data_IF_824761003935
#
_entry.id   IF_824761003935
#
_cell.length_a   1.000
_cell.length_b   1.000
_cell.length_c   1.000
_cell.angle_alpha   90.00
_cell.angle_beta   90.00
_cell.angle_gamma   90.00
#
_symmetry.space_group_name_H-M   'P 1'
#
loop_
_entity.id
_entity.type
_entity.pdbx_description
1 polymer ?
#
# COMPACT_ATOMS: atom_id res chain seq x y z
N UNK A 1 13.96 -10.76 -5.42
CA UNK A 1 14.04 -11.36 -6.56
C UNK A 1 13.57 -12.11 -7.05
N UNK A 2 12.57 -12.56 -8.42
CA UNK A 2 12.19 -13.33 -8.68
C UNK A 2 13.11 -14.51 -9.95
N UNK A 3 12.97 -15.38 -9.92
CA UNK A 3 13.69 -16.36 -10.32
C UNK A 3 13.34 -17.57 -10.68
N UNK A 4 12.70 -18.34 -11.55
CA UNK A 4 12.37 -19.20 -12.36
C UNK A 4 10.87 -19.54 -11.80
N UNK A 5 10.60 -17.87 -11.94
CA UNK A 5 8.50 -17.95 -11.79
C UNK A 5 8.31 -17.87 -9.74
N UNK A 6 9.32 -17.43 -9.06
CA UNK A 6 9.31 -17.94 -7.85
C UNK A 6 9.87 -16.38 -7.11
N UNK A 7 9.25 -16.14 -6.13
CA UNK A 7 9.96 -15.00 -5.47
C UNK A 7 9.49 -15.12 -3.86
N UNK A 8 10.68 -14.40 -3.22
CA UNK A 8 10.62 -14.78 -1.66
C UNK A 8 10.93 -13.10 -1.28
N UNK A 9 10.32 -12.51 -0.42
CA UNK A 9 10.57 -11.11 0.15
C UNK A 9 10.10 -11.48 1.79
N UNK A 10 11.08 -10.74 2.40
CA UNK A 10 11.02 -10.33 4.01
C UNK A 10 10.38 -9.28 3.95
N UNK A 11 9.44 -8.68 5.08
CA UNK A 11 8.96 -7.44 4.93
C UNK A 11 10.07 -6.55 5.54
N UNK A 12 10.82 -7.14 7.09
CA UNK A 12 11.57 -6.03 7.30
C UNK A 12 12.99 -5.62 6.12
N UNK A 13 13.40 -6.56 5.35
CA UNK A 13 14.18 -6.23 4.26
C UNK A 13 13.59 -5.03 3.07
N UNK A 14 12.57 -5.54 2.73
CA UNK A 14 11.46 -4.49 1.99
C UNK A 14 11.63 -2.89 2.83
N UNK A 15 11.10 -3.28 4.49
CA UNK A 15 10.79 -2.03 5.23
C UNK A 15 12.13 -1.24 5.21
N UNK A 16 13.47 -1.77 5.51
CA UNK A 16 15.01 -1.24 5.78
C UNK A 16 14.85 -0.31 4.02
N UNK A 17 14.68 -1.18 3.04
CA UNK A 17 15.14 -0.48 2.06
C UNK A 17 14.15 0.61 1.89
N UNK A 18 13.05 0.63 2.20
CA UNK A 18 12.09 1.96 1.82
C UNK A 18 12.63 2.89 2.79
N UNK A 19 13.17 2.63 3.62
CA UNK A 19 13.55 3.80 5.04
C UNK A 19 14.42 4.36 4.50
N UNK A 20 15.61 3.99 3.56
CA UNK A 20 16.64 4.44 2.82
C UNK A 20 16.32 5.67 1.78
N UNK A 21 15.57 5.24 1.03
CA UNK A 21 14.89 5.92 -0.21
C UNK A 21 14.41 7.23 0.09
N UNK A 22 14.21 7.24 1.12
CA UNK A 22 13.32 8.76 1.26
C UNK A 22 11.78 8.73 0.67
N UNK A 23 11.57 7.63 0.14
CA UNK A 23 10.00 7.83 -0.57
C UNK A 23 8.88 6.65 0.65
N UNK A 24 7.77 7.19 0.60
CA UNK A 24 6.74 6.83 1.87
C UNK A 24 6.66 5.37 0.66
N UNK A 25 6.65 5.25 -0.59
CA UNK A 25 6.09 3.54 -1.16
C UNK A 25 7.55 2.96 -1.59
N UNK A 26 7.22 1.61 -1.80
CA UNK A 26 8.61 0.51 -2.51
C UNK A 26 8.34 0.01 -3.06
N UNK A 27 8.26 -0.18 -4.41
CA UNK A 27 7.17 -1.03 -4.92
C UNK A 27 8.71 -2.62 -4.78
N UNK A 28 8.30 -3.86 -4.57
CA UNK A 28 9.47 -4.35 -4.13
C UNK A 28 9.24 -5.98 -5.06
N UNK A 29 7.70 -5.91 -5.88
CA UNK A 29 7.57 -7.19 -7.08
C UNK A 29 6.47 -6.72 -8.47
N UNK A 30 7.07 -6.84 -9.17
CA UNK A 30 6.15 -6.42 -10.44
C UNK A 30 6.75 -6.87 -11.69
N UNK A 31 5.40 -7.77 -12.12
CA UNK A 31 5.27 -8.80 -13.08
C UNK A 31 3.84 -8.30 -13.79
N UNK A 32 3.79 -8.60 -15.63
CA UNK A 32 2.76 -8.06 -16.16
C UNK A 32 1.30 -8.25 -15.49
N UNK A 33 1.02 -8.81 -14.77
CA UNK A 33 -0.49 -9.38 -13.97
C UNK A 33 -0.75 -8.73 -12.82
N UNK A 34 0.77 -8.07 -11.92
CA UNK A 34 0.76 -7.47 -10.93
C UNK A 34 1.86 -6.77 -10.41
N UNK A 35 1.76 -5.38 -9.62
CA UNK A 35 2.87 -5.44 -8.62
C UNK A 35 2.49 -4.80 -7.07
N UNK A 36 3.48 -5.01 -6.43
CA UNK A 36 3.04 -4.96 -5.03
C UNK A 36 4.45 -4.13 -3.95
N UNK A 37 4.11 -3.45 -3.14
CA UNK A 37 5.01 -2.53 -2.82
C UNK A 37 4.62 -2.30 -1.08
N UNK A 38 5.17 -1.79 -0.40
CA UNK A 38 4.99 -1.30 0.90
C UNK A 38 4.97 0.22 1.04
N UNK A 39 4.03 0.63 1.69
CA UNK A 39 3.56 2.17 1.66
C UNK A 39 3.40 2.45 3.12
N UNK A 40 4.31 3.62 3.74
CA UNK A 40 4.40 3.73 5.15
C UNK A 40 4.40 5.25 5.07
N UNK A 41 2.84 5.38 6.15
CA UNK A 41 2.94 7.11 6.24
C UNK A 41 2.86 7.06 8.05
N UNK A 42 3.59 8.20 8.57
CA UNK A 42 3.63 8.58 9.75
C UNK A 42 2.35 8.66 10.39
N UNK A 43 2.04 9.07 11.81
CA UNK A 43 1.30 9.46 12.82
C UNK A 43 1.54 11.09 12.14
N UNK A 44 -0.35 11.24 12.18
CA UNK A 44 -0.22 12.73 11.74
C UNK A 44 0.27 13.07 10.25
N UNK A 45 0.66 12.16 9.07
CA UNK A 45 0.96 12.38 8.28
C UNK A 45 -0.09 12.62 7.06
N UNK A 46 0.13 13.13 5.68
CA UNK A 46 -1.09 13.14 4.36
C UNK A 46 -0.64 12.21 3.74
N UNK A 47 -2.14 11.66 3.17
CA UNK A 47 -1.45 10.81 2.48
C UNK A 47 -2.05 11.05 1.07
N UNK A 48 -1.25 11.50 0.45
CA UNK A 48 -1.40 12.72 -1.30
C UNK A 48 -2.01 11.64 -2.54
N UNK A 49 -2.20 10.35 -2.28
CA UNK A 49 -2.30 9.73 -3.36
C UNK A 49 -3.49 9.97 -4.15
N UNK A 50 -3.49 9.51 -5.84
CA UNK A 50 -4.66 10.20 -6.62
C UNK A 50 -5.13 8.56 -6.79
N UNK A 51 -6.66 8.83 -7.27
CA UNK A 51 -6.92 7.22 -8.18
C UNK A 51 -5.68 6.88 -9.02
N UNK A 52 -6.06 5.28 -8.89
CA UNK A 52 -5.09 4.32 -10.02
C UNK A 52 -6.27 3.99 -10.86
N UNK A 53 -5.43 3.50 -11.87
CA UNK A 53 -6.03 2.69 -13.25
C UNK A 53 -6.16 1.22 -12.58
N UNK A 54 -5.66 0.93 -12.05
CA UNK A 54 -5.61 -1.00 -11.48
C UNK A 54 -6.25 -0.70 -10.48
N UNK A 55 -6.92 -2.00 -10.04
CA UNK A 55 -7.45 -2.65 -9.01
C UNK A 55 -6.45 -2.68 -7.74
N UNK A 56 -7.22 -2.37 -6.59
CA UNK A 56 -5.96 -2.47 -5.29
C UNK A 56 -6.86 -3.36 -4.17
N UNK A 57 -5.65 -3.87 -3.59
CA UNK A 57 -5.76 -4.56 -2.59
C UNK A 57 -4.88 -4.22 -0.91
N UNK A 58 -4.99 -3.28 -0.22
CA UNK A 58 -4.31 -3.07 1.02
C UNK A 58 -4.24 -4.33 2.19
N UNK A 59 -3.28 -4.46 2.33
CA UNK A 59 -3.38 -5.34 3.68
C UNK A 59 -2.56 -4.49 4.82
N UNK A 60 -3.14 -3.76 5.95
CA UNK A 60 -2.61 -3.43 7.08
C UNK A 60 -1.93 -4.13 7.79
N UNK A 61 -0.74 -3.99 7.77
CA UNK A 61 0.21 -4.62 8.55
C UNK A 61 0.53 -3.42 10.14
N UNK A 62 0.39 -2.56 10.39
CA UNK A 62 1.15 -2.14 11.37
C UNK A 62 -0.09 -0.73 11.53
N UNK A 63 -0.20 -0.04 12.30
CA UNK A 63 -0.63 1.33 12.70
C UNK A 63 -2.10 1.15 12.37
N UNK A 64 -2.91 2.52 12.89
CA UNK A 64 -4.31 2.83 13.02
C UNK A 64 -4.80 4.19 12.22
N UNK A 65 -5.56 4.30 11.68
CA UNK A 65 -6.37 5.23 10.52
C UNK A 65 -7.76 5.13 10.49
N UNK A 66 -7.99 6.13 9.67
CA UNK A 66 -9.43 6.09 8.86
C UNK A 66 -9.04 5.71 7.44
N UNK A 67 -9.86 5.20 6.57
CA UNK A 67 -9.98 4.92 5.24
C UNK A 67 -11.20 5.83 4.56
N UNK A 68 -10.86 6.09 3.90
CA UNK A 68 -12.26 6.92 2.84
C UNK A 68 -11.87 6.62 1.47
N UNK A 69 -13.08 5.73 1.16
CA UNK A 69 -12.63 5.21 -0.37
C UNK A 69 -13.81 4.96 -1.11
N UNK A 70 -14.48 5.98 -1.91
CA UNK A 70 -15.80 5.91 -2.41
C UNK A 70 -16.87 6.52 -1.78
N UNK A 71 -17.73 5.92 -1.23
CA UNK A 71 -18.89 6.64 -0.51
C UNK A 71 -18.29 5.73 0.85
N UNK A 72 -17.67 5.36 1.30
CA UNK A 72 -17.60 4.69 2.70
C UNK A 72 -16.36 5.19 3.37
N UNK A 73 -16.27 4.99 4.60
CA UNK A 73 -15.51 6.07 5.41
C UNK A 73 -15.12 4.99 6.63
N UNK A 74 -14.07 4.36 6.96
CA UNK A 74 -14.17 3.60 8.90
C UNK A 74 -13.09 3.52 9.38
N UNK A 75 -12.95 3.05 10.16
CA UNK A 75 -11.43 2.85 11.03
C UNK A 75 -11.04 1.69 10.75
N UNK A 76 -9.91 1.84 10.40
CA UNK A 76 -8.89 1.23 10.04
C UNK A 76 -7.31 0.79 10.60
N UNK A 77 -7.28 -0.53 10.62
CA UNK A 77 -5.82 -0.89 11.53
C UNK A 77 -5.46 -2.09 10.94
N UNK A 78 -4.40 -2.74 11.77
CA UNK A 78 -3.67 -4.23 11.86
C UNK A 78 -4.67 -5.05 10.94
N UNK A 79 -3.92 -5.91 10.52
CA UNK A 79 -5.42 -7.43 9.67
C UNK A 79 -6.45 -6.37 9.03
N UNK A 80 -6.23 -5.26 8.64
CA UNK A 80 -7.89 -4.45 7.98
C UNK A 80 -7.37 -5.53 6.23
N UNK A 81 -8.12 -5.50 5.69
CA UNK A 81 -7.56 -5.98 4.31
C UNK A 81 -8.74 -4.55 3.59
N UNK A 82 -8.58 -4.20 2.18
CA UNK A 82 -9.30 -3.27 1.92
C UNK A 82 -9.44 -2.96 0.31
N UNK A 83 -10.21 -3.20 -0.49
CA UNK A 83 -10.25 -3.43 -1.73
C UNK A 83 -11.03 -2.51 -2.32
N UNK A 84 -9.94 -1.76 -3.27
CA UNK A 84 -10.37 -0.11 -3.86
C UNK A 84 -10.62 -0.79 -5.46
N UNK A 85 -11.27 -0.76 -6.39
CA UNK A 85 -11.49 -0.88 -7.69
C UNK A 85 -10.74 0.30 -8.08
N UNK A 86 -10.42 -0.11 -9.69
CA UNK A 86 -10.08 1.47 -10.34
C UNK A 86 -10.50 2.24 -10.49
N UNK A 87 -9.81 3.48 -10.68
CA UNK A 87 -10.13 5.03 -10.50
C UNK A 87 -11.45 5.00 -9.17
N UNK A 88 -11.55 4.25 -8.16
CA UNK A 88 -11.86 4.91 -7.20
C UNK A 88 -11.28 6.04 -6.29
N UNK A 89 -11.88 6.84 -6.00
CA UNK A 89 -10.84 7.50 -5.35
C UNK A 89 -10.93 7.29 -4.07
N UNK A 90 -9.85 7.66 -3.03
CA UNK A 90 -9.76 6.82 -1.90
C UNK A 90 -7.99 7.46 -1.48
N UNK A 91 -8.45 7.58 0.11
CA UNK A 91 -7.12 7.46 1.16
C UNK A 91 -7.22 7.73 2.41
N UNK A 92 -6.24 7.77 3.15
CA UNK A 92 -5.99 7.08 4.38
C UNK A 92 -6.32 8.91 4.92
N UNK A 93 -6.38 9.00 6.18
CA UNK A 93 -6.26 9.81 6.75
C UNK A 93 -6.71 9.88 8.43
N UNK A 94 -7.06 10.73 9.57
CA UNK A 94 -6.53 10.83 11.19
C UNK A 94 -5.55 9.79 11.39
N UNK A 95 -4.25 9.61 10.87
CA UNK A 95 -3.54 8.43 11.36
C UNK A 95 -2.90 8.70 12.35
N UNK A 96 -3.42 7.59 13.03
CA UNK A 96 -2.97 8.32 14.69
C UNK A 96 -1.45 7.20 15.33
N UNK A 97 -1.30 5.97 14.47
CA UNK A 97 0.02 5.46 14.52
C UNK A 97 0.32 4.94 13.29
N UNK A 98 1.95 5.25 13.31
CA UNK A 98 2.46 5.24 11.73
C UNK A 98 2.12 3.67 11.16
N UNK A 99 1.61 4.00 10.03
CA UNK A 99 1.02 3.39 9.32
C UNK A 99 1.85 2.48 8.33
N UNK A 100 1.25 0.76 7.84
CA UNK A 100 2.51 0.15 7.18
C UNK A 100 1.45 -0.66 6.47
N UNK A 101 1.09 -0.42 5.24
CA UNK A 101 0.28 -1.05 4.41
C UNK A 101 1.13 -2.26 3.30
N UNK A 102 0.59 -2.96 2.94
CA UNK A 102 1.31 -4.16 1.88
C UNK A 102 0.15 -3.36 0.92
N UNK A 103 0.48 -3.21 -0.45
CA UNK A 103 -0.39 -2.69 -1.55
C UNK A 103 0.03 -3.92 -2.78
N UNK A 104 -1.18 -3.99 -3.31
CA UNK A 104 -1.36 -4.75 -4.56
C UNK A 104 -1.84 -4.30 -5.92
N UNK A 105 -1.15 -4.47 -6.99
CA UNK A 105 -1.93 -3.78 -7.88
C UNK A 105 -2.53 -4.89 -8.88
N UNK A 106 -3.36 -4.64 -9.44
CA UNK A 106 -3.77 -5.61 -10.74
C UNK A 106 -4.74 -4.80 -11.66
N UNK A 107 -3.81 -5.18 -12.96
CA UNK A 107 -2.63 -5.47 -13.53
C UNK A 107 -1.73 -5.02 -12.19
N UNK A 108 -0.10 -4.68 -13.04
CA UNK A 108 1.12 -3.81 -12.15
C UNK A 108 0.73 -2.12 -12.45
N UNK A 109 0.75 -1.53 -11.62
CA UNK A 109 0.42 -0.23 -11.94
C UNK A 109 1.35 0.30 -12.53
N UNK A 110 0.60 1.61 -13.15
CA UNK A 110 1.31 2.25 -14.24
C UNK A 110 0.87 3.85 -13.52
N UNK A 111 1.96 4.53 -14.03
CA UNK A 111 2.20 6.15 -13.68
C UNK A 111 0.75 7.00 -15.01
#
# INVERSE_FOLDING_TARGET
>A
MVRDGVGFFEAGDVGADRARRASPYLEFLRVPSMSAGLYVLPAGGVDGQVPHKQDELYYIARGKARMRAGTQDREVGRGTLIFVAADVEHRFYGIEEDLEVVVFFAPAETE
#
